data_IF_533904756185
#
_entry.id   IF_533904756185
#
_cell.length_a   1.000
_cell.length_b   1.000
_cell.length_c   1.000
_cell.angle_alpha   90.00
_cell.angle_beta   90.00
_cell.angle_gamma   90.00
#
_symmetry.space_group_name_H-M   'P 1'
#
loop_
_entity.id
_entity.type
_entity.pdbx_description
1 polymer ?
#
# COMPACT_ATOMS: atom_id res chain seq x y z
N UNK A 1 -11.78 -18.73 23.21
CA UNK A 1 -10.65 -18.60 23.50
C UNK A 1 -10.30 -17.24 22.39
N UNK A 2 -9.89 -16.07 22.49
CA UNK A 2 -9.21 -14.79 21.79
C UNK A 2 -7.89 -15.22 21.60
N UNK A 3 -7.76 -15.17 20.45
CA UNK A 3 -5.90 -15.83 19.91
C UNK A 3 -5.51 -14.25 20.10
N UNK A 4 -4.35 -13.80 21.01
CA UNK A 4 -3.58 -12.76 21.14
C UNK A 4 -2.91 -12.07 19.55
N UNK A 5 -3.73 -11.23 19.50
CA UNK A 5 -2.78 -10.68 17.60
C UNK A 5 -1.40 -10.53 18.01
N UNK A 6 -0.73 -11.16 16.62
CA UNK A 6 0.72 -10.52 16.76
C UNK A 6 1.14 -9.40 16.36
N UNK A 7 2.79 -8.95 16.32
CA UNK A 7 3.01 -7.39 16.53
C UNK A 7 2.63 -7.44 14.53
N UNK A 8 2.96 -8.15 13.90
CA UNK A 8 2.51 -8.18 11.91
C UNK A 8 0.97 -8.28 11.88
N UNK A 9 0.38 -8.93 12.63
CA UNK A 9 -1.05 -8.60 12.22
C UNK A 9 -1.60 -7.07 12.94
N UNK A 10 -0.90 -6.35 13.44
CA UNK A 10 -1.46 -5.08 14.05
C UNK A 10 -1.44 -3.78 12.84
N UNK A 11 -0.31 -4.41 11.29
CA UNK A 11 0.10 -3.70 10.55
C UNK A 11 -0.86 -4.59 9.29
N UNK A 12 -1.81 -5.51 9.53
CA UNK A 12 -2.57 -5.37 8.65
C UNK A 12 -3.63 -4.29 8.39
N UNK A 13 -3.82 -4.00 6.99
CA UNK A 13 -5.02 -3.20 6.35
C UNK A 13 -5.87 -3.49 5.49
N UNK A 14 -5.84 -4.76 5.51
CA UNK A 14 -7.37 -5.81 5.23
C UNK A 14 -8.94 -4.56 5.18
N UNK A 15 -9.08 -4.73 3.90
CA UNK A 15 -10.09 -3.83 3.52
C UNK A 15 -10.08 -2.28 3.38
N UNK A 16 -8.87 -1.82 3.77
CA UNK A 16 -8.68 -0.33 3.48
C UNK A 16 -8.71 0.37 2.42
N UNK A 17 -8.89 1.47 2.21
CA UNK A 17 -8.25 2.22 1.03
C UNK A 17 -6.86 3.17 1.40
N UNK A 18 -5.83 2.93 0.27
CA UNK A 18 -4.58 4.14 0.44
C UNK A 18 -4.75 4.61 -0.59
N UNK A 19 -4.50 5.90 -0.58
CA UNK A 19 -3.74 6.71 -1.75
C UNK A 19 -2.23 7.35 -1.53
N UNK A 20 -1.58 6.59 -2.16
CA UNK A 20 0.20 7.33 -2.52
C UNK A 20 0.60 8.07 -3.55
N UNK A 21 0.98 9.04 -2.68
CA UNK A 21 1.93 10.09 -3.72
C UNK A 21 2.83 9.93 -4.34
N UNK A 22 3.04 10.56 -5.38
CA UNK A 22 4.59 9.53 -5.98
C UNK A 22 4.53 7.97 -6.09
N UNK A 23 3.47 7.39 -5.97
CA UNK A 23 3.66 6.03 -5.55
C UNK A 23 4.39 5.03 -7.39
N UNK A 24 4.16 6.29 -8.29
CA UNK A 24 4.88 5.33 -9.35
C UNK A 24 6.22 4.98 -9.50
N UNK A 25 6.92 4.86 -8.28
CA UNK A 25 8.40 4.88 -8.93
C UNK A 25 9.28 5.01 -7.14
N UNK A 26 10.54 4.22 -6.80
CA UNK A 26 11.55 4.63 -6.37
C UNK A 26 10.70 4.55 -4.52
N UNK A 27 10.77 4.96 -3.70
CA UNK A 27 10.27 4.63 -1.66
C UNK A 27 8.58 4.87 -2.16
N UNK A 28 8.04 5.72 -3.04
CA UNK A 28 6.37 5.45 -3.02
C UNK A 28 6.25 4.31 -3.56
N UNK A 29 6.75 3.83 -4.78
CA UNK A 29 6.29 2.17 -5.52
C UNK A 29 6.69 1.20 -4.15
N UNK A 30 7.75 1.28 -3.49
CA UNK A 30 8.20 0.44 -2.38
C UNK A 30 6.69 0.01 -1.23
N UNK A 31 7.05 1.45 -1.04
CA UNK A 31 5.64 1.91 -0.08
C UNK A 31 3.88 1.63 -0.42
N UNK A 32 3.70 2.14 -1.56
CA UNK A 32 2.58 1.65 -2.35
C UNK A 32 2.58 -0.28 -2.33
N UNK A 33 3.48 -1.30 -2.85
CA UNK A 33 3.93 -2.55 -2.44
C UNK A 33 3.54 -3.14 -1.31
N UNK A 34 3.99 -2.37 -0.19
CA UNK A 34 4.12 -2.78 0.86
C UNK A 34 2.48 -2.55 1.71
N UNK A 35 2.09 -1.49 1.35
CA UNK A 35 0.53 -1.51 1.97
C UNK A 35 -0.44 -2.31 1.28
N UNK A 36 -0.20 -2.57 0.03
CA UNK A 36 -0.77 -3.22 -1.22
C UNK A 36 -0.31 -5.22 -0.11
N UNK A 37 0.40 -5.19 0.06
CA UNK A 37 0.57 -6.68 0.76
C UNK A 37 0.30 -6.72 2.36
N UNK A 38 0.01 -5.91 2.81
CA UNK A 38 -0.63 -5.47 4.00
C UNK A 38 -2.05 -5.78 4.53
N UNK A 39 -2.70 -5.73 2.74
CA UNK A 39 -4.18 -5.85 2.27
C UNK A 39 -4.76 -4.54 2.10
N UNK A 40 -4.13 -3.54 1.81
CA UNK A 40 -5.11 -2.38 1.69
C UNK A 40 -5.25 -2.26 0.37
N UNK A 41 -6.27 -2.19 -0.60
CA UNK A 41 -6.58 -1.45 -1.71
C UNK A 41 -5.68 -0.13 -2.18
N UNK A 42 -5.28 0.11 -3.21
CA UNK A 42 -4.38 0.78 -3.32
C UNK A 42 -4.38 1.91 -4.58
N UNK A 43 -4.52 3.04 -4.88
CA UNK A 43 -4.61 4.46 -5.47
C UNK A 43 -3.23 5.07 -5.72
N UNK A 44 -2.52 4.73 -6.82
CA UNK A 44 -1.39 5.51 -6.71
C UNK A 44 -1.56 7.25 -7.68
N UNK A 45 -0.44 8.74 -7.02
CA UNK A 45 -0.82 9.04 -8.53
C UNK A 45 0.99 9.74 -8.64
N UNK A 46 0.95 10.38 -9.63
CA UNK A 46 2.45 10.56 -10.16
C UNK A 46 1.99 11.91 -11.09
N UNK A 47 2.61 13.03 -11.29
CA UNK A 47 2.82 13.78 -12.15
C UNK A 47 3.28 13.81 -13.51
N UNK A 48 3.35 12.57 -14.03
CA UNK A 48 3.25 11.90 -15.42
C UNK A 48 2.67 10.86 -15.62
N UNK A 49 2.07 11.05 -16.60
CA UNK A 49 1.46 10.01 -17.00
C UNK A 49 2.06 8.72 -17.70
N UNK A 50 2.50 8.76 -18.03
CA UNK A 50 4.32 7.59 -18.44
C UNK A 50 5.01 7.17 -17.44
N UNK A 51 4.48 7.25 -16.05
CA UNK A 51 5.07 6.42 -14.91
C UNK A 51 3.76 5.65 -14.71
N UNK A 52 2.85 6.02 -15.01
CA UNK A 52 1.62 4.80 -14.49
C UNK A 52 1.02 3.97 -15.38
N UNK A 53 1.65 4.27 -16.95
CA UNK A 53 0.78 3.43 -18.01
C UNK A 53 1.78 2.25 -18.52
N UNK A 54 2.22 1.77 -17.27
CA UNK A 54 3.67 0.56 -17.17
C UNK A 54 2.54 -0.57 -17.17
#
# INVERSE_FOLDING_TARGET
MTSARTVLDSFRLDGSVALVTGGSRGLGRTIAEALAQAGARIAITARRASWLDA
#
